data_IF_692578254433
#
_entry.id   IF_692578254433
#
_cell.length_a   1.000
_cell.length_b   1.000
_cell.length_c   1.000
_cell.angle_alpha   90.00
_cell.angle_beta   90.00
_cell.angle_gamma   90.00
#
_symmetry.space_group_name_H-M   'P 1'
#
loop_
_entity.id
_entity.type
_entity.pdbx_description
1 polymer ?
#
# COMPACT_ATOMS: atom_id res chain seq x y z
N UNK A 1 20.49 10.69 13.34
CA UNK A 1 20.07 11.89 12.71
C UNK A 1 18.40 10.97 12.19
N UNK A 2 17.75 12.03 11.91
CA UNK A 2 16.26 11.93 12.07
C UNK A 2 15.85 12.29 10.64
N UNK A 3 15.47 10.96 9.99
CA UNK A 3 14.88 10.68 8.84
C UNK A 3 13.21 11.06 8.97
N UNK A 4 12.98 12.22 9.49
CA UNK A 4 11.22 13.01 8.74
C UNK A 4 11.63 13.40 7.61
N UNK A 5 11.59 12.45 6.78
CA UNK A 5 10.78 13.37 5.31
C UNK A 5 9.88 13.03 5.68
N UNK A 6 8.96 14.87 5.97
CA UNK A 6 7.37 14.45 5.96
C UNK A 6 6.88 14.58 4.49
N UNK A 7 6.07 13.39 4.84
CA UNK A 7 5.56 13.81 3.36
C UNK A 7 4.30 14.66 2.67
N UNK A 8 4.78 15.69 1.77
CA UNK A 8 3.97 16.55 1.43
C UNK A 8 2.35 15.85 1.57
N UNK A 9 1.70 16.52 2.38
CA UNK A 9 0.12 16.41 2.13
C UNK A 9 -0.44 16.94 0.83
N UNK A 10 -1.12 16.34 -0.20
CA UNK A 10 -1.27 16.73 -1.32
C UNK A 10 -2.37 17.98 -1.59
N UNK A 11 -2.81 18.39 -2.51
CA UNK A 11 -3.69 19.31 -2.68
C UNK A 11 -5.00 18.75 -3.25
N UNK A 12 -6.19 18.86 -2.32
CA UNK A 12 -6.92 17.48 -3.32
C UNK A 12 -7.97 18.65 -4.03
N UNK A 13 -8.47 18.18 -5.00
CA UNK A 13 -9.70 18.36 -6.05
C UNK A 13 -10.98 17.60 -5.73
N UNK A 14 -11.68 18.66 -5.71
CA UNK A 14 -12.91 18.17 -5.36
C UNK A 14 -13.28 16.81 -6.44
N UNK A 15 -13.76 15.39 -5.99
CA UNK A 15 -14.41 14.90 -7.14
C UNK A 15 -15.41 14.24 -6.27
N UNK A 16 -16.65 14.12 -6.94
CA UNK A 16 -17.95 13.57 -6.79
C UNK A 16 -17.85 12.19 -6.84
N UNK A 17 -17.32 11.70 -7.87
CA UNK A 17 -17.36 9.78 -7.91
C UNK A 17 -16.79 8.92 -7.68
N UNK A 18 -15.84 8.91 -6.42
CA UNK A 18 -14.98 7.77 -5.44
C UNK A 18 -15.89 6.97 -5.23
N UNK A 19 -15.97 5.68 -5.38
CA UNK A 19 -16.21 4.27 -6.20
C UNK A 19 -15.19 3.30 -5.92
N UNK A 20 -15.94 1.87 -5.17
CA UNK A 20 -14.96 1.21 -5.07
C UNK A 20 -15.79 -0.23 -6.07
N UNK A 21 -14.96 -0.52 -6.73
CA UNK A 21 -15.50 -1.90 -7.53
C UNK A 21 -15.69 -3.29 -7.00
N UNK A 22 -17.13 -3.62 -7.39
CA UNK A 22 -17.26 -5.08 -6.59
C UNK A 22 -16.44 -6.15 -7.41
N UNK A 23 -15.60 -7.28 -6.99
CA UNK A 23 -15.40 -8.39 -7.32
C UNK A 23 -15.96 -9.19 -7.09
N UNK A 24 -16.46 -10.02 -8.60
CA UNK A 24 -17.13 -11.03 -7.73
C UNK A 24 -16.17 -12.22 -7.25
N UNK A 25 -15.05 -12.47 -7.57
CA UNK A 25 -13.59 -13.25 -7.06
C UNK A 25 -13.38 -13.25 -5.16
N UNK A 26 -13.68 -12.13 -5.30
CA UNK A 26 -13.52 -11.32 -3.68
C UNK A 26 -14.74 -11.69 -2.71
N UNK A 27 -16.25 -11.92 -3.37
CA UNK A 27 -17.10 -11.92 -2.32
C UNK A 27 -17.04 -13.50 -1.00
N UNK A 28 -16.24 -14.11 -1.52
CA UNK A 28 -15.65 -15.45 -0.78
C UNK A 28 -15.10 -14.92 0.40
N UNK A 29 -14.16 -13.68 1.00
CA UNK A 29 -13.79 -13.30 1.77
C UNK A 29 -14.19 -12.63 2.67
N UNK A 30 -15.31 -13.13 3.74
CA UNK A 30 -16.47 -11.72 3.81
C UNK A 30 -16.37 -11.85 4.98
N UNK A 31 -15.18 -12.75 5.86
CA UNK A 31 -14.87 -12.38 6.91
C UNK A 31 -14.24 -11.07 7.66
N UNK A 32 -14.53 -9.91 7.97
CA UNK A 32 -13.91 -8.46 8.43
C UNK A 32 -14.07 -8.60 9.88
N UNK A 33 -14.27 -9.32 10.28
CA UNK A 33 -14.48 -9.58 12.17
C UNK A 33 -13.21 -9.28 13.04
N UNK A 34 -11.89 -10.07 12.09
CA UNK A 34 -10.69 -9.56 12.84
C UNK A 34 -10.16 -8.46 12.51
N UNK A 35 -10.31 -7.39 12.55
CA UNK A 35 -9.61 -5.70 12.01
C UNK A 35 -8.60 -5.76 13.16
N UNK A 36 -7.31 -5.87 13.28
CA UNK A 36 -6.73 -4.89 13.97
C UNK A 36 -6.24 -3.83 13.64
N UNK A 37 -6.83 -2.62 14.07
CA UNK A 37 -6.87 -1.48 14.02
C UNK A 37 -5.30 -0.82 14.73
N UNK A 38 -4.74 -0.14 13.88
CA UNK A 38 -3.05 0.32 14.33
C UNK A 38 -3.63 2.08 14.46
N UNK A 39 -3.24 2.49 15.62
CA UNK A 39 -3.11 3.91 15.65
C UNK A 39 -1.92 4.88 14.37
N UNK A 40 -2.71 5.97 14.16
CA UNK A 40 -1.73 6.17 13.14
C UNK A 40 -0.81 7.52 13.22
N UNK A 41 0.26 6.85 14.32
CA UNK A 41 0.81 7.44 15.23
C UNK A 41 2.56 6.48 14.94
N UNK A 42 3.51 7.72 15.07
CA UNK A 42 4.71 6.69 14.72
C UNK A 42 5.04 5.84 15.83
N UNK A 43 4.48 5.49 17.26
CA UNK A 43 4.79 4.75 18.16
C UNK A 43 4.24 3.37 17.22
N UNK A 44 3.08 3.62 17.41
CA UNK A 44 2.17 2.23 16.92
C UNK A 44 3.32 1.67 15.56
N UNK A 45 3.91 1.90 14.51
CA UNK A 45 4.13 1.16 13.98
C UNK A 45 5.60 0.16 14.14
N UNK A 46 6.01 0.45 15.53
CA UNK A 46 7.11 -0.72 16.14
C UNK A 46 6.11 -1.84 16.64
N UNK A 47 4.80 -1.43 16.62
CA UNK A 47 3.72 -2.49 17.44
C UNK A 47 3.56 -3.43 16.47
N UNK A 48 3.08 -2.75 14.90
CA UNK A 48 2.70 -3.31 14.47
C UNK A 48 3.88 -4.15 13.45
N UNK A 49 4.88 -3.31 12.96
CA UNK A 49 5.61 -4.11 11.83
C UNK A 49 6.71 -4.78 12.50
N UNK A 50 7.12 -4.45 13.98
CA UNK A 50 8.30 -4.68 14.90
C UNK A 50 9.63 -3.74 14.26
N UNK A 51 9.95 -3.83 15.44
CA UNK A 51 11.11 -2.53 15.75
C UNK A 51 12.18 -2.68 14.23
N UNK A 52 13.04 -1.96 14.34
CA UNK A 52 13.97 -1.69 12.92
C UNK A 52 15.07 -2.52 13.49
N UNK A 53 15.20 -3.28 12.61
CA UNK A 53 16.41 -4.27 12.93
C UNK A 53 17.88 -3.48 12.42
N UNK A 54 19.24 -3.99 12.85
CA UNK A 54 20.30 -3.69 11.93
C UNK A 54 20.35 -3.36 10.93
N UNK A 55 20.25 -4.14 10.24
CA UNK A 55 20.08 -3.93 8.49
C UNK A 55 18.81 -2.87 7.76
N UNK A 56 17.75 -2.56 8.38
CA UNK A 56 17.68 -1.31 8.33
C UNK A 56 17.93 -0.08 8.47
N UNK A 57 18.53 0.00 10.03
CA UNK A 57 19.25 0.95 9.63
C UNK A 57 20.52 1.37 9.13
N UNK A 58 21.14 0.69 9.10
CA UNK A 58 22.44 0.59 7.65
C UNK A 58 22.00 0.85 6.52
N UNK A 59 20.88 0.68 6.30
CA UNK A 59 19.81 0.56 4.83
C UNK A 59 19.50 2.28 4.90
N UNK A 60 18.89 2.61 5.94
CA UNK A 60 18.02 4.15 6.30
C UNK A 60 19.56 4.85 5.99
N UNK A 61 20.60 4.81 6.46
CA UNK A 61 21.46 5.39 6.69
C UNK A 61 22.06 6.17 5.31
N UNK A 62 21.74 5.55 4.32
CA UNK A 62 22.12 5.51 2.86
C UNK A 62 21.64 7.10 2.64
N UNK A 63 22.09 8.02 2.32
CA UNK A 63 22.35 8.88 0.92
C UNK A 63 21.08 8.58 -0.15
N UNK A 64 20.09 8.97 -0.42
CA UNK A 64 19.22 8.64 -1.53
C UNK A 64 18.57 9.76 -1.61
N UNK A 65 18.04 9.68 -2.55
CA UNK A 65 17.03 11.45 -3.25
C UNK A 65 15.67 11.34 -2.26
N UNK A 66 15.57 12.89 -2.34
CA UNK A 66 14.72 13.44 -1.48
C UNK A 66 13.15 13.44 -2.27
N UNK A 67 12.00 12.96 -1.47
CA UNK A 67 10.50 13.67 -1.59
C UNK A 67 10.67 14.65 -2.34
N UNK A 68 9.84 15.05 -3.37
CA UNK A 68 9.43 16.52 -3.76
C UNK A 68 9.61 17.58 -2.80
N UNK A 69 9.40 18.71 -2.91
CA UNK A 69 9.33 19.40 -1.89
C UNK A 69 8.33 20.58 -2.10
N UNK A 70 7.63 20.09 -2.70
CA UNK A 70 6.07 20.77 -3.18
C UNK A 70 4.88 19.94 -3.18
N UNK A 71 3.84 20.16 -2.80
CA UNK A 71 2.61 19.82 -2.84
C UNK A 71 2.06 19.79 -4.38
N UNK A 72 1.68 18.54 -4.72
CA UNK A 72 0.80 18.29 -5.82
C UNK A 72 -0.52 18.04 -6.17
N UNK A 73 -1.28 18.80 -6.79
CA UNK A 73 -3.00 18.16 -6.82
C UNK A 73 -2.84 16.63 -7.38
N UNK A 74 -3.83 16.32 -6.54
CA UNK A 74 -4.69 15.02 -7.02
C UNK A 74 -6.08 15.23 -6.72
N UNK A 75 -6.78 14.72 -7.93
CA UNK A 75 -7.94 14.05 -8.52
C UNK A 75 -8.48 12.87 -8.66
N UNK A 76 -7.67 12.48 -9.39
CA UNK A 76 -8.05 10.66 -9.74
C UNK A 76 -7.30 9.65 -9.40
N UNK A 77 -7.59 8.84 -9.61
CA UNK A 77 -6.56 7.59 -9.40
C UNK A 77 -5.47 7.22 -10.34
N UNK A 78 -5.11 7.66 -11.08
CA UNK A 78 -3.98 7.78 -12.02
C UNK A 78 -2.84 9.43 -11.34
N UNK A 79 -3.46 10.33 -10.69
CA UNK A 79 -2.81 11.38 -9.36
C UNK A 79 -2.62 10.45 -8.62
N UNK A 80 -3.17 9.67 -7.93
CA UNK A 80 -3.02 8.56 -6.81
C UNK A 80 -1.39 7.68 -7.27
N UNK A 81 -1.78 7.29 -7.89
CA UNK A 81 -0.55 6.12 -8.47
C UNK A 81 0.43 7.29 -8.74
N UNK A 82 0.68 8.18 -9.49
CA UNK A 82 1.38 8.96 -9.72
C UNK A 82 2.51 9.79 -8.67
N UNK A 83 1.60 10.12 -7.58
CA UNK A 83 2.25 10.76 -6.01
C UNK A 83 2.45 9.51 -5.51
N UNK A 84 2.12 8.43 -5.71
CA UNK A 84 2.93 7.34 -4.59
C UNK A 84 4.15 6.93 -5.42
N UNK A 85 4.47 6.74 -6.47
CA UNK A 85 6.02 7.08 -7.03
C UNK A 85 6.65 7.70 -7.03
N UNK A 86 6.14 9.22 -7.29
CA UNK A 86 6.99 10.14 -6.64
C UNK A 86 7.41 10.73 -5.36
N UNK A 87 6.76 10.52 -4.60
CA UNK A 87 6.99 10.63 -2.95
C UNK A 87 7.23 9.33 -1.67
N UNK A 88 6.85 8.22 -2.30
CA UNK A 88 6.76 6.97 -1.55
C UNK A 88 7.64 5.79 -2.69
N UNK A 89 7.47 4.92 -3.44
CA UNK A 89 7.70 4.05 -3.65
C UNK A 89 9.46 4.29 -4.44
N UNK A 90 9.39 5.17 -5.44
CA UNK A 90 11.18 5.70 -5.86
C UNK A 90 11.73 5.99 -5.15
N UNK A 91 11.67 6.60 -3.77
CA UNK A 91 12.03 6.85 -2.77
C UNK A 91 12.60 5.61 -2.04
N UNK A 92 11.57 4.49 -1.24
CA UNK A 92 11.91 4.04 -0.54
C UNK A 92 12.69 2.70 -1.59
N UNK A 93 12.32 2.42 -2.59
CA UNK A 93 13.19 1.19 -3.69
C UNK A 93 14.98 1.87 -3.42
N UNK A 94 15.03 3.23 -3.47
CA UNK A 94 16.84 3.49 -3.75
C UNK A 94 17.54 2.74 -2.52
N UNK A 95 16.49 2.78 -0.86
CA UNK A 95 17.21 1.73 0.09
C UNK A 95 17.38 0.45 0.04
N UNK A 96 16.27 -0.39 -1.19
CA UNK A 96 16.23 -1.69 -1.53
C UNK A 96 17.52 -2.03 -2.56
N UNK A 97 18.17 -1.41 -2.64
CA UNK A 97 19.00 -1.58 -4.23
C UNK A 97 20.14 -2.51 -3.89
N UNK A 98 20.53 -2.79 -3.45
CA UNK A 98 21.28 -3.80 -2.89
C UNK A 98 21.43 -5.19 -1.77
N UNK A 99 20.56 -4.75 -0.17
CA UNK A 99 20.34 -5.78 0.52
C UNK A 99 18.89 -5.43 0.98
N UNK A 100 18.23 -6.37 1.48
CA UNK A 100 18.31 -7.19 -0.02
C UNK A 100 17.53 -6.29 -1.40
N UNK A 101 17.87 -6.48 -2.62
CA UNK A 101 17.22 -6.37 -3.58
C UNK A 101 16.05 -6.33 -4.02
N UNK A 102 15.48 -5.29 -4.08
CA UNK A 102 13.87 -5.46 -3.96
C UNK A 102 13.51 -4.87 -6.00
N UNK A 103 12.87 -5.15 -6.53
CA UNK A 103 11.87 -4.59 -7.70
C UNK A 103 10.30 -4.47 -7.41
N UNK A 104 10.38 -3.35 -8.60
CA UNK A 104 8.70 -3.19 -8.27
C UNK A 104 8.24 -3.52 -9.53
N UNK A 105 7.26 -3.52 -9.67
CA UNK A 105 6.23 -4.54 -11.29
C UNK A 105 4.96 -4.08 -11.12
N UNK A 106 4.46 -2.67 -11.83
CA UNK A 106 3.11 -2.16 -11.83
C UNK A 106 2.52 -3.31 -12.78
N UNK A 107 0.73 -2.97 -12.36
CA UNK A 107 -0.14 -3.22 -13.74
C UNK A 107 0.20 -5.22 -13.78
N UNK A 108 0.09 -6.05 -12.91
CA UNK A 108 0.35 -6.98 -13.32
C UNK A 108 -0.18 -8.31 -12.08
N UNK A 109 -0.28 -9.58 -13.40
CA UNK A 109 -0.88 -10.62 -12.43
C UNK A 109 0.15 -11.43 -11.22
N UNK A 110 -0.38 -12.31 -10.80
CA UNK A 110 0.85 -13.04 -9.51
C UNK A 110 1.88 -13.48 -10.43
N UNK A 111 3.13 -13.01 -9.86
CA UNK A 111 4.44 -14.00 -10.44
C UNK A 111 4.21 -15.49 -10.25
N UNK A 112 5.26 -16.10 -11.03
CA UNK A 112 4.72 -17.26 -11.49
C UNK A 112 3.41 -18.45 -11.34
N UNK A 113 3.45 -19.31 -12.00
CA UNK A 113 2.80 -20.56 -12.21
C UNK A 113 1.30 -20.10 -11.28
N UNK A 114 0.55 -19.00 -11.61
CA UNK A 114 -0.92 -18.97 -11.04
C UNK A 114 -2.13 -19.18 -11.92
N UNK A 115 -3.19 -19.76 -11.33
CA UNK A 115 -4.11 -19.98 -12.45
C UNK A 115 -5.52 -18.48 -11.89
N UNK A 116 -5.16 -17.30 -11.27
CA UNK A 116 -5.78 -16.47 -10.40
C UNK A 116 -5.47 -15.36 -11.61
N UNK A 117 -6.14 -14.86 -12.60
CA UNK A 117 -5.97 -13.67 -13.85
C UNK A 117 -6.10 -12.30 -13.45
N UNK A 118 -6.56 -12.27 -11.75
CA UNK A 118 -6.63 -10.73 -11.49
C UNK A 118 -5.09 -9.93 -11.41
N UNK A 119 -5.38 -8.33 -11.50
CA UNK A 119 -3.85 -7.86 -11.72
C UNK A 119 -3.90 -6.60 -10.22
N UNK A 120 -3.07 -6.86 -9.89
CA UNK A 120 -2.60 -5.64 -8.94
C UNK A 120 -2.05 -4.37 -9.66
N UNK A 121 -2.08 -3.28 -9.04
CA UNK A 121 -1.90 -2.14 -9.39
C UNK A 121 0.26 -1.86 -9.46
N UNK A 122 0.46 -2.37 -8.02
CA UNK A 122 1.55 -2.27 -7.66
C UNK A 122 2.06 -4.04 -7.04
N UNK A 123 3.50 -4.37 -7.30
CA UNK A 123 3.99 -5.57 -6.59
C UNK A 123 5.68 -5.00 -6.02
N UNK A 124 6.04 -5.11 -5.38
CA UNK A 124 7.04 -5.68 -4.28
C UNK A 124 7.69 -6.67 -4.29
N UNK A 125 9.24 -7.22 -4.94
CA UNK A 125 9.39 -8.72 -4.61
C UNK A 125 11.08 -8.47 -4.59
N UNK A 126 11.39 -9.60 -3.38
CA UNK A 126 13.25 -9.64 -3.52
C UNK A 126 13.41 -10.42 -4.28
N UNK A 127 14.78 -10.21 -5.41
CA UNK A 127 15.51 -10.77 -6.28
C UNK A 127 17.08 -11.21 -5.49
N UNK A 128 17.04 -12.82 -6.03
CA UNK A 128 16.68 -13.38 -7.34
C UNK A 128 14.96 -14.41 -6.71
N UNK A 129 14.92 -14.05 -5.07
CA UNK A 129 13.86 -15.55 -5.07
C UNK A 129 12.34 -15.00 -5.75
N UNK A 130 12.20 -14.21 -6.28
CA UNK A 130 11.14 -13.67 -6.55
C UNK A 130 9.94 -13.81 -5.27
N UNK A 131 10.38 -13.87 -4.28
CA UNK A 131 9.33 -13.49 -3.08
C UNK A 131 8.67 -12.40 -3.15
N UNK A 132 7.30 -12.27 -2.99
CA UNK A 132 6.59 -10.96 -2.38
C UNK A 132 6.41 -10.49 -1.03
N UNK A 133 7.19 -9.36 -1.41
CA UNK A 133 7.14 -8.54 0.11
C UNK A 133 5.69 -7.80 0.14
N UNK A 134 5.15 -7.02 -0.80
CA UNK A 134 4.17 -6.60 -0.59
C UNK A 134 3.33 -5.96 -2.07
N UNK A 135 1.81 -6.09 -2.32
CA UNK A 135 1.55 -6.00 -3.29
C UNK A 135 0.30 -4.89 -2.93
N UNK A 136 -0.12 -3.54 -3.86
CA UNK A 136 -0.89 -2.64 -3.59
C UNK A 136 -1.62 -2.95 -4.95
N UNK A 137 -2.56 -1.70 -4.40
CA UNK A 137 -4.39 -1.21 -5.08
C UNK A 137 -4.25 0.02 -4.70
N UNK A 138 -4.50 0.81 -6.18
CA UNK A 138 -4.40 2.24 -5.93
C UNK A 138 -6.07 2.76 -5.98
N UNK A 139 -6.44 3.82 -5.12
CA UNK A 139 -7.92 4.23 -5.43
C UNK A 139 -8.11 5.82 -5.82
N UNK A 140 -9.07 6.36 -6.04
CA UNK A 140 -9.24 7.49 -6.27
C UNK A 140 -9.51 7.82 -4.74
N UNK A 141 -8.70 9.55 -4.87
CA UNK A 141 -9.25 10.04 -3.41
C UNK A 141 -10.47 10.36 -2.77
N UNK A 142 -10.30 9.63 -1.46
CA UNK A 142 -11.50 9.91 -0.57
C UNK A 142 -12.22 8.52 -0.28
N UNK A 143 -11.57 7.31 -0.98
CA UNK A 143 -12.15 6.13 -0.93
C UNK A 143 -12.00 5.22 0.51
N UNK A 144 -10.67 5.81 0.83
CA UNK A 144 -10.25 5.32 2.28
C UNK A 144 -10.91 6.33 3.32
N UNK A 145 -11.74 5.59 3.87
CA UNK A 145 -12.34 6.44 4.87
C UNK A 145 -11.58 6.51 5.97
N UNK A 146 -11.70 7.76 6.89
CA UNK A 146 -10.91 8.09 8.43
C UNK A 146 -11.25 6.80 9.02
N UNK A 147 -12.00 6.37 9.04
CA UNK A 147 -12.76 5.62 10.51
C UNK A 147 -13.32 4.15 9.71
N UNK A 148 -12.03 3.28 9.68
CA UNK A 148 -12.27 2.01 9.39
C UNK A 148 -12.40 1.49 10.56
N UNK A 149 -13.37 0.60 11.08
CA UNK A 149 -13.55 -0.59 12.36
C UNK A 149 -15.01 -1.29 11.99
N UNK A 150 -14.14 -2.25 12.66
CA UNK A 150 -15.78 -3.79 12.67
C UNK A 150 -17.05 -3.36 13.33
N UNK A 151 -16.56 -1.96 14.23
CA UNK A 151 -18.40 -1.65 14.04
C UNK A 151 -19.47 -0.78 13.47
N UNK A 152 -18.51 -0.21 12.36
CA UNK A 152 -18.74 0.66 11.41
C UNK A 152 -18.38 0.48 10.19
N UNK A 153 -18.50 -0.27 9.13
CA UNK A 153 -18.24 -0.65 8.19
C UNK A 153 -19.47 -0.26 7.16
N UNK A 154 -19.23 0.61 6.26
CA UNK A 154 -19.67 0.80 4.97
C UNK A 154 -19.96 -0.30 4.07
N UNK A 155 -20.94 -0.34 3.11
CA UNK A 155 -20.80 -1.09 1.94
C UNK A 155 -19.35 -1.02 1.35
N UNK A 156 -18.51 -0.29 0.92
CA UNK A 156 -17.86 0.06 0.48
C UNK A 156 -16.60 -0.23 0.87
N UNK A 157 -16.37 -0.10 2.43
CA UNK A 157 -14.88 -0.69 2.92
C UNK A 157 -15.61 -1.98 2.91
N UNK A 158 -16.70 -2.71 2.90
CA UNK A 158 -16.66 -4.41 3.34
C UNK A 158 -15.90 -4.98 1.43
N UNK A 159 -16.50 -3.83 0.68
CA UNK A 159 -15.99 -4.73 -0.31
C UNK A 159 -14.09 -4.62 -0.87
N UNK A 160 -13.82 -3.20 -0.38
CA UNK A 160 -12.32 -2.73 -0.65
C UNK A 160 -11.59 -4.14 0.68
N UNK A 161 -12.41 -4.06 1.88
CA UNK A 161 -11.97 -5.21 2.68
C UNK A 161 -11.47 -6.61 1.69
N UNK A 162 -12.73 -7.05 1.30
CA UNK A 162 -12.92 -8.38 0.81
C UNK A 162 -11.68 -8.55 -0.27
N UNK A 163 -11.88 -7.37 -0.88
CA UNK A 163 -10.85 -7.30 -2.31
C UNK A 163 -9.64 -7.25 -1.89
N UNK A 164 -8.58 -6.66 -0.65
CA UNK A 164 -7.50 -6.63 -0.39
C UNK A 164 -7.40 -7.75 0.39
N UNK A 165 -7.96 -8.92 0.98
CA UNK A 165 -7.64 -10.01 1.80
C UNK A 165 -7.86 -11.12 0.93
N UNK A 166 -8.53 -11.29 -0.54
CA UNK A 166 -8.74 -11.80 -1.44
C UNK A 166 -7.37 -11.82 -2.39
N UNK A 167 -6.87 -10.59 -2.43
CA UNK A 167 -5.57 -10.19 -3.15
C UNK A 167 -4.58 -11.53 -2.32
N UNK A 168 -4.55 -10.83 -1.01
CA UNK A 168 -3.42 -11.31 -0.19
C UNK A 168 -3.38 -13.03 -0.52
N UNK A 169 -4.16 -13.67 -0.35
CA UNK A 169 -4.84 -14.93 -0.54
C UNK A 169 -4.06 -15.46 -1.67
N UNK A 170 -4.64 -14.98 -2.89
CA UNK A 170 -4.44 -15.63 -4.60
C UNK A 170 -2.92 -15.12 -5.11
N UNK A 171 -2.08 -14.40 -4.26
CA UNK A 171 -0.87 -13.64 -4.47
C UNK A 171 -0.34 -14.24 -3.57
N UNK A 172 -0.48 -15.17 -2.52
CA UNK A 172 0.15 -15.42 -1.01
C UNK A 172 0.98 -14.41 -0.35
N UNK A 173 0.75 -13.07 -0.64
CA UNK A 173 1.50 -12.33 -0.45
C UNK A 173 1.21 -11.79 1.58
N UNK A 174 2.28 -11.92 2.46
CA UNK A 174 1.53 -11.45 3.74
C UNK A 174 1.51 -9.87 3.67
N UNK A 175 1.94 -8.64 2.95
CA UNK A 175 1.63 -7.99 3.06
C UNK A 175 0.62 -7.07 2.10
N UNK A 176 -0.34 -6.71 2.17
CA UNK A 176 -1.11 -5.79 0.43
C UNK A 176 -1.69 -4.49 1.40
N UNK A 177 -1.16 -3.87 0.49
CA UNK A 177 -1.96 -2.23 0.68
C UNK A 177 -2.56 -1.26 -0.35
N UNK A 178 -3.54 -0.65 0.26
CA UNK A 178 -4.08 0.11 -0.65
C UNK A 178 -3.54 2.00 -0.20
N UNK A 179 -4.01 2.47 -1.62
CA UNK A 179 -3.21 3.78 -1.75
C UNK A 179 -4.37 4.68 -2.24
N UNK A 180 -4.97 5.96 -1.76
CA UNK A 180 -5.98 6.75 -2.33
C UNK A 180 -5.54 8.31 -2.59
N UNK A 181 -4.29 8.71 -2.20
CA UNK A 181 -3.26 9.42 -2.59
C UNK A 181 -3.21 10.72 -1.25
N UNK A 182 -4.27 10.03 -0.27
CA UNK A 182 -4.40 10.97 0.90
C UNK A 182 -4.27 9.89 2.29
N UNK A 183 -4.18 8.41 1.98
CA UNK A 183 -4.75 6.84 3.27
C UNK A 183 -3.92 6.41 2.34
N UNK A 184 -3.38 5.63 3.26
CA UNK A 184 -2.70 4.59 3.05
C UNK A 184 -3.38 3.42 4.13
N UNK A 185 -4.03 2.13 3.83
CA UNK A 185 -4.42 1.06 4.46
C UNK A 185 -3.90 -0.06 3.83
N UNK A 186 -3.35 -0.88 5.23
CA UNK A 186 -2.11 -2.08 5.41
C UNK A 186 -2.70 -3.04 6.05
N UNK A 187 -3.22 -4.44 5.51
CA UNK A 187 -3.82 -5.57 5.33
C UNK A 187 -2.65 -6.29 5.50
N UNK A 188 -2.31 -7.12 6.64
CA UNK A 188 -1.12 -8.26 7.12
C UNK A 188 -2.66 -9.35 7.36
N UNK A 189 -1.66 -10.65 7.00
CA UNK A 189 -2.53 -11.83 6.98
C UNK A 189 -1.33 -12.77 7.91
#
# INVERSE_FOLDING_TARGET
>A
MFLEQDIIAPLLVQNTAAHTSVKPWAQAFNDLTNLTLHPSTKYAFDIVFGPMLLDDTTRIAQAVAQAPLTAEFVKNEADAVRLFHTQISLIIMQYFSSMPVVKQLDQSGPLGNSSFGGFVDTQFFQVPTQELLAIGEHKTPGVIGSEWSPARQTAEMQDLGRELRAYAYHYKCPQVFCYDGVRMLIVRL
#
